data_IF_683997334716
#
_entry.id   IF_683997334716
#
_cell.length_a   1.000
_cell.length_b   1.000
_cell.length_c   1.000
_cell.angle_alpha   90.00
_cell.angle_beta   90.00
_cell.angle_gamma   90.00
#
_symmetry.space_group_name_H-M   'P 1'
#
loop_
_entity.id
_entity.type
_entity.pdbx_description
1 polymer ?
#
# COMPACT_ATOMS: atom_id res chain seq x y z
N UNK A 1 9.96 12.33 17.39
CA UNK A 1 10.05 11.30 16.97
C UNK A 1 10.91 10.37 18.21
N UNK A 2 10.91 9.10 19.22
CA UNK A 2 11.89 8.69 20.02
C UNK A 2 13.25 8.31 19.02
N UNK A 3 14.26 8.32 19.75
CA UNK A 3 15.84 8.34 18.74
C UNK A 3 15.44 6.71 18.96
N UNK A 4 14.91 5.83 19.97
CA UNK A 4 14.59 4.16 19.73
C UNK A 4 14.02 3.62 18.44
N UNK A 5 12.80 4.13 17.80
CA UNK A 5 12.49 3.68 16.72
C UNK A 5 13.60 3.98 15.44
N UNK A 6 14.15 5.52 14.98
CA UNK A 6 15.26 5.32 14.36
C UNK A 6 16.33 4.28 14.59
N UNK A 7 16.89 4.23 15.96
CA UNK A 7 17.72 3.16 16.15
C UNK A 7 17.06 1.56 15.45
N UNK A 8 16.09 1.36 15.47
CA UNK A 8 15.17 -0.01 15.26
C UNK A 8 15.21 -0.04 13.49
N UNK A 9 14.90 1.32 13.01
CA UNK A 9 14.85 0.84 11.43
C UNK A 9 15.96 1.38 10.90
N UNK A 10 16.81 1.90 11.30
CA UNK A 10 18.53 1.38 10.82
C UNK A 10 18.88 0.10 10.95
N UNK A 11 18.55 -0.69 12.24
CA UNK A 11 19.38 -1.85 12.38
C UNK A 11 18.30 -3.07 11.97
N UNK A 12 17.19 -3.21 11.54
CA UNK A 12 16.46 -3.66 10.61
C UNK A 12 17.27 -3.82 8.92
N UNK A 13 16.97 -2.05 8.67
CA UNK A 13 17.81 -2.10 7.11
C UNK A 13 19.22 -2.98 7.01
N UNK A 14 20.10 -2.72 8.16
CA UNK A 14 21.12 -3.65 8.54
C UNK A 14 21.02 -4.73 8.24
N UNK A 15 20.72 -5.58 8.94
CA UNK A 15 19.69 -6.75 9.40
C UNK A 15 19.68 -7.02 7.71
N UNK A 16 18.51 -6.86 7.06
CA UNK A 16 18.28 -6.95 5.67
C UNK A 16 19.17 -6.91 4.41
N UNK A 17 19.78 -5.76 5.02
CA UNK A 17 21.12 -6.03 3.87
C UNK A 17 22.26 -7.22 4.25
N UNK A 18 22.50 -7.38 5.42
CA UNK A 18 23.51 -8.42 5.83
C UNK A 18 22.65 -10.22 5.60
N UNK A 19 21.36 -10.13 5.78
CA UNK A 19 20.43 -11.33 5.10
C UNK A 19 20.33 -11.60 3.82
N UNK A 20 20.50 -10.27 2.61
CA UNK A 20 20.49 -10.20 1.42
C UNK A 20 18.92 -10.97 0.76
N UNK A 21 17.98 -10.26 1.83
CA UNK A 21 16.98 -10.36 1.55
C UNK A 21 16.45 -10.06 0.03
N UNK A 22 15.56 -10.64 -0.60
CA UNK A 22 14.63 -10.09 -2.10
C UNK A 22 13.98 -8.89 -2.28
N UNK A 23 13.43 -9.21 -1.34
CA UNK A 23 12.06 -8.07 -0.58
C UNK A 23 12.10 -7.74 0.92
N UNK A 24 12.03 -6.34 1.11
CA UNK A 24 11.29 -6.43 2.81
C UNK A 24 10.19 -5.19 2.37
N UNK A 25 9.36 -5.64 2.95
CA UNK A 25 8.04 -4.96 3.30
C UNK A 25 8.48 -3.84 4.39
N UNK A 26 7.92 -2.75 4.39
CA UNK A 26 8.49 -1.98 5.46
C UNK A 26 7.35 -1.16 5.62
N UNK A 27 7.05 -1.29 7.15
CA UNK A 27 5.45 -0.40 7.87
C UNK A 27 6.04 1.16 8.16
N UNK A 28 5.27 2.12 8.25
CA UNK A 28 5.74 3.13 8.28
C UNK A 28 5.46 3.46 9.90
N UNK A 29 6.05 4.06 10.37
CA UNK A 29 5.74 3.96 11.84
C UNK A 29 5.05 5.44 12.40
N UNK A 30 5.05 6.59 11.60
CA UNK A 30 3.90 7.55 12.31
C UNK A 30 3.94 8.39 11.13
N UNK A 31 2.66 8.70 11.01
CA UNK A 31 2.91 9.65 9.19
C UNK A 31 3.52 8.89 8.19
N UNK A 32 4.22 9.32 7.49
CA UNK A 32 5.22 8.92 6.36
C UNK A 32 6.33 9.96 6.29
N UNK A 33 5.85 11.32 5.63
CA UNK A 33 6.75 12.76 5.11
C UNK A 33 7.84 12.35 5.75
N UNK A 34 7.66 12.79 6.86
CA UNK A 34 9.12 12.76 8.33
C UNK A 34 9.21 11.99 8.66
N UNK A 35 9.00 10.22 8.44
CA UNK A 35 8.68 8.93 9.12
C UNK A 35 10.57 8.91 8.85
N UNK A 36 11.30 8.24 10.09
CA UNK A 36 12.76 7.64 9.73
C UNK A 36 12.56 6.52 8.51
N UNK A 37 12.00 5.74 8.27
CA UNK A 37 11.68 4.59 7.09
C UNK A 37 11.72 5.36 5.74
N UNK A 38 11.30 6.79 5.74
CA UNK A 38 11.04 7.32 4.64
C UNK A 38 12.37 7.79 3.73
N UNK A 39 13.30 7.12 4.08
CA UNK A 39 14.74 7.24 3.13
C UNK A 39 14.67 6.17 1.82
N UNK A 40 13.62 5.28 1.93
CA UNK A 40 13.91 4.86 0.57
C UNK A 40 13.51 5.63 -0.39
N UNK A 41 14.59 5.52 -1.42
CA UNK A 41 14.14 7.02 -2.48
C UNK A 41 13.60 6.36 -3.79
N UNK A 42 13.36 5.03 -3.89
CA UNK A 42 12.69 4.15 -5.28
C UNK A 42 12.05 2.93 -4.72
N UNK A 43 11.49 2.92 -3.33
CA UNK A 43 10.69 1.65 -3.92
C UNK A 43 9.77 1.34 -4.44
N UNK A 44 9.65 -0.59 -4.75
CA UNK A 44 9.36 -0.88 -5.66
C UNK A 44 7.64 -0.25 -6.07
N UNK A 45 6.49 -0.21 -4.94
CA UNK A 45 5.38 -0.19 -4.68
C UNK A 45 5.31 0.63 -3.80
N UNK A 46 4.42 1.49 -3.29
CA UNK A 46 3.62 2.26 -2.04
C UNK A 46 2.20 2.06 -1.86
N UNK A 47 1.76 1.56 -0.62
CA UNK A 47 0.64 1.32 -0.44
C UNK A 47 -0.07 2.30 1.26
N UNK A 48 -1.20 2.87 0.93
CA UNK A 48 -1.71 3.74 1.95
C UNK A 48 -3.46 2.82 2.55
N UNK A 49 -3.07 2.32 2.88
CA UNK A 49 -4.66 1.93 4.06
C UNK A 49 -5.47 2.52 4.19
N UNK A 50 -6.22 1.85 5.30
CA UNK A 50 -7.50 2.90 5.29
C UNK A 50 -6.94 4.16 6.45
N UNK A 51 -7.18 5.24 5.91
CA UNK A 51 -6.96 6.23 6.55
C UNK A 51 -8.78 7.04 7.74
N UNK A 52 -8.09 6.66 9.06
CA UNK A 52 -8.68 7.51 10.16
C UNK A 52 -8.08 8.87 10.89
N UNK A 53 -8.82 9.80 11.50
CA UNK A 53 -8.49 10.43 12.64
C UNK A 53 -7.56 9.67 13.59
N UNK A 54 -6.05 10.18 13.55
CA UNK A 54 -4.81 9.25 14.16
C UNK A 54 -3.97 9.59 14.83
N UNK A 55 -3.57 9.64 16.14
CA UNK A 55 -2.27 10.77 15.95
C UNK A 55 -2.15 11.88 16.01
N UNK A 56 -3.49 13.10 16.42
CA UNK A 56 -3.50 14.33 16.19
C UNK A 56 -2.55 15.33 16.75
N UNK A 57 -2.04 14.92 17.68
CA UNK A 57 -1.05 15.74 18.38
C UNK A 57 0.34 15.91 17.29
N UNK A 58 0.67 15.00 16.39
CA UNK A 58 1.75 15.10 15.63
C UNK A 58 1.32 15.66 13.97
N UNK A 59 0.22 14.79 13.36
CA UNK A 59 -0.21 15.02 11.98
C UNK A 59 -1.32 15.57 11.91
N UNK A 60 -1.46 16.48 12.82
CA UNK A 60 -2.79 17.57 12.94
C UNK A 60 -4.11 16.62 13.28
N UNK A 61 -5.09 17.57 13.32
CA UNK A 61 -6.47 17.69 13.59
C UNK A 61 -7.38 17.15 12.62
N UNK A 62 -6.91 16.95 11.35
CA UNK A 62 -8.21 17.00 10.27
C UNK A 62 -7.25 15.57 9.16
N UNK A 63 -8.48 14.93 8.35
CA UNK A 63 -8.28 14.42 7.91
C UNK A 63 -7.48 14.35 7.08
N UNK A 64 -7.06 15.40 5.76
CA UNK A 64 -6.45 16.01 5.05
C UNK A 64 -5.01 16.44 5.72
N UNK A 65 -4.92 16.65 6.64
CA UNK A 65 -3.13 16.57 7.63
C UNK A 65 -2.60 15.37 7.78
N UNK A 66 -3.79 14.55 8.08
CA UNK A 66 -3.10 12.94 8.09
C UNK A 66 -3.12 12.43 6.57
N UNK A 67 -4.02 12.97 6.22
CA UNK A 67 -3.47 12.60 4.61
C UNK A 67 -2.28 12.76 3.60
N UNK A 68 -2.25 14.26 3.91
CA UNK A 68 -0.55 14.45 3.90
C UNK A 68 0.51 14.49 3.98
N UNK A 69 0.35 13.44 5.17
CA UNK A 69 1.71 13.00 6.05
C UNK A 69 2.09 11.95 5.59
N UNK A 70 0.78 11.35 5.54
CA UNK A 70 0.52 9.82 4.98
C UNK A 70 0.98 9.31 3.45
N UNK A 71 0.67 9.96 2.69
CA UNK A 71 0.96 10.32 1.27
C UNK A 71 2.50 10.69 0.93
N UNK A 72 3.15 11.28 2.29
CA UNK A 72 4.80 12.05 2.08
C UNK A 72 5.23 10.18 1.88
N UNK A 73 5.06 8.93 1.60
CA UNK A 73 5.66 7.99 0.97
C UNK A 73 5.91 7.90 -0.01
N UNK A 74 4.98 8.70 -0.96
CA UNK A 74 4.76 8.30 -2.05
C UNK A 74 6.15 9.56 -3.15
N UNK A 75 6.72 8.42 -4.32
CA UNK A 75 8.01 8.67 -4.85
C UNK A 75 7.94 8.97 -6.59
N UNK A 76 8.38 9.95 -7.24
CA UNK A 76 8.34 9.74 -8.91
C UNK A 76 8.46 8.85 -8.85
N UNK A 77 7.81 8.60 -10.29
CA UNK A 77 6.98 7.48 -10.97
C UNK A 77 7.12 5.87 -10.22
N UNK A 78 7.03 5.98 -9.17
CA UNK A 78 6.55 5.11 -8.36
C UNK A 78 5.39 4.27 -7.85
N UNK A 79 4.50 3.34 -8.39
CA UNK A 79 3.38 2.80 -8.27
C UNK A 79 3.21 3.35 -6.81
N UNK A 80 1.35 4.07 -6.84
CA UNK A 80 1.04 3.93 -5.45
C UNK A 80 -0.60 3.59 -5.43
N UNK A 81 -0.86 2.71 -4.18
CA UNK A 81 -1.87 2.01 -3.75
C UNK A 81 -2.52 2.48 -2.63
N UNK A 82 -3.71 2.94 -2.73
CA UNK A 82 -5.15 2.94 -1.84
C UNK A 82 -6.47 2.33 -1.61
N UNK A 83 -6.79 1.90 -0.76
CA UNK A 83 -8.58 1.78 -0.08
C UNK A 83 -9.24 2.82 -0.48
N UNK A 84 -10.69 2.68 -0.46
CA UNK A 84 -11.25 3.90 -0.43
C UNK A 84 -11.20 4.66 0.65
N UNK A 85 -11.07 5.58 0.64
CA UNK A 85 -11.08 6.91 1.93
C UNK A 85 -12.21 7.78 1.63
N UNK A 86 -12.59 8.76 3.24
CA UNK A 86 -13.18 9.67 2.94
C UNK A 86 -12.81 10.40 1.84
N UNK A 87 -13.90 11.51 1.35
CA UNK A 87 -13.70 11.84 0.09
C UNK A 87 -12.44 13.33 0.46
N UNK A 88 -11.96 14.05 1.55
CA UNK A 88 -11.36 14.78 1.54
C UNK A 88 -9.92 14.34 1.81
N UNK A 89 -9.74 13.27 2.13
CA UNK A 89 -8.63 12.50 2.28
C UNK A 89 -8.28 11.49 0.85
N UNK A 90 -9.32 11.54 0.38
CA UNK A 90 -9.07 11.58 -1.06
C UNK A 90 -7.98 12.11 -2.08
N UNK A 91 -8.94 12.84 -2.06
CA UNK A 91 -8.21 14.79 -2.98
C UNK A 91 -7.32 14.70 -2.19
N UNK A 92 -6.76 14.79 -1.41
CA UNK A 92 -5.29 14.87 -0.56
C UNK A 92 -4.34 13.85 -0.94
N UNK A 93 -4.47 12.94 -1.19
CA UNK A 93 -3.78 11.75 -1.42
C UNK A 93 -3.74 12.30 -2.96
N UNK A 94 -4.64 12.40 -3.77
CA UNK A 94 -4.48 12.23 -5.25
C UNK A 94 -3.89 13.72 -5.42
N UNK A 95 -3.92 15.07 -5.05
CA UNK A 95 -3.04 15.89 -4.61
C UNK A 95 -1.26 15.74 -4.42
N UNK A 96 -1.06 14.63 -3.01
CA UNK A 96 0.08 14.34 -3.54
C UNK A 96 0.87 13.64 -4.89
N UNK A 97 -0.24 12.55 -5.09
CA UNK A 97 0.59 11.77 -6.06
C UNK A 97 0.69 12.65 -7.41
N UNK A 98 0.11 13.80 -7.74
CA UNK A 98 0.05 15.04 -8.60
C UNK A 98 1.81 15.48 -8.50
N UNK A 99 1.76 16.12 -7.15
CA UNK A 99 2.86 16.65 -6.69
C UNK A 99 4.38 15.78 -7.03
N UNK A 100 4.08 14.82 -6.29
CA UNK A 100 4.99 13.58 -6.58
C UNK A 100 5.00 12.55 -7.98
N UNK A 101 4.64 12.91 -8.71
CA UNK A 101 4.58 12.53 -10.20
C UNK A 101 4.42 11.06 -10.19
N UNK A 102 3.31 10.38 -9.32
CA UNK A 102 3.11 9.07 -9.16
C UNK A 102 1.72 8.47 -9.44
N UNK A 103 1.79 7.50 -10.24
CA UNK A 103 0.27 7.08 -10.37
C UNK A 103 -0.39 6.47 -9.20
N UNK A 104 -1.54 6.70 -8.74
CA UNK A 104 -2.07 6.71 -7.50
C UNK A 104 -3.12 5.38 -8.25
N UNK A 105 -3.72 4.05 -7.71
CA UNK A 105 -4.65 3.77 -7.93
C UNK A 105 -5.55 3.59 -6.56
N UNK A 106 -6.91 3.58 -6.58
CA UNK A 106 -7.78 2.78 -5.84
C UNK A 106 -8.02 1.35 -5.86
N UNK A 107 -7.75 0.63 -5.07
CA UNK A 107 -8.12 -1.23 -5.04
C UNK A 107 -9.23 -1.61 -5.30
N UNK A 108 -9.54 -2.37 -5.80
CA UNK A 108 -11.00 -2.75 -6.01
C UNK A 108 -11.66 -3.43 -4.65
N UNK A 109 -12.76 -3.76 -4.84
CA UNK A 109 -12.97 -4.58 -3.06
C UNK A 109 -12.27 -6.13 -3.40
N UNK A 110 -12.14 -6.85 -2.47
CA UNK A 110 -11.92 -8.31 -2.25
C UNK A 110 -12.65 -8.97 -2.96
N UNK A 111 -14.40 -9.15 -3.11
CA UNK A 111 -15.04 -9.37 -3.86
C UNK A 111 -14.98 -9.21 -5.20
N UNK A 112 -14.35 -8.72 -6.06
CA UNK A 112 -13.64 -8.60 -7.09
C UNK A 112 -12.98 -9.56 -7.94
N UNK A 113 -12.20 -9.53 -7.10
CA UNK A 113 -11.12 -10.71 -7.66
C UNK A 113 -11.65 -12.06 -7.73
N UNK A 114 -11.47 -12.23 -8.87
CA UNK A 114 -11.72 -14.34 -9.20
C UNK A 114 -10.87 -15.17 -8.27
N UNK A 115 -11.70 -16.15 -8.18
CA UNK A 115 -11.31 -17.42 -7.55
C UNK A 115 -11.94 -18.28 -8.08
N UNK A 116 -11.24 -19.61 -7.51
CA UNK A 116 -11.46 -21.10 -8.16
C UNK A 116 -12.31 -21.58 -7.67
N UNK A 117 -12.40 -21.36 -5.93
CA UNK A 117 -13.30 -21.90 -4.97
C UNK A 117 -13.79 -20.53 -4.11
N UNK A 118 -15.44 -20.51 -3.92
CA UNK A 118 -15.90 -19.34 -2.61
C UNK A 118 -15.47 -18.98 -2.15
N UNK A 119 -16.07 -17.83 -1.49
CA UNK A 119 -15.50 -16.55 -0.98
C UNK A 119 -14.40 -16.38 -0.38
N UNK A 120 -13.52 -14.93 -0.36
CA UNK A 120 -12.68 -15.14 0.19
C UNK A 120 -12.31 -15.43 2.27
N UNK A 121 -12.21 -15.96 2.63
CA UNK A 121 -12.12 -16.81 4.38
C UNK A 121 -10.91 -16.15 4.60
N UNK A 122 -10.55 -14.48 5.42
CA UNK A 122 -10.18 -14.48 5.79
C UNK A 122 -9.79 -14.48 7.18
N UNK A 123 -8.22 -15.04 7.53
CA UNK A 123 -8.00 -15.43 9.29
C UNK A 123 -8.18 -14.65 10.52
N UNK A 124 -8.59 -13.23 9.90
CA UNK A 124 -8.61 -12.21 10.58
C UNK A 124 -10.16 -11.63 10.59
N UNK A 125 -10.72 -11.40 11.77
CA UNK A 125 -11.76 -10.89 11.96
C UNK A 125 -12.29 -8.92 11.80
N UNK A 126 -12.95 -8.79 10.98
CA UNK A 126 -13.24 -7.43 10.63
C UNK A 126 -13.36 -6.73 9.37
N UNK A 127 -14.15 -6.04 8.82
CA UNK A 127 -14.34 -5.38 7.61
C UNK A 127 -13.42 -4.73 7.29
N UNK A 128 -12.28 -4.07 7.75
CA UNK A 128 -11.55 -3.52 7.65
C UNK A 128 -10.44 -4.26 6.77
N UNK A 129 -10.21 -5.60 6.92
CA UNK A 129 -9.46 -6.82 6.73
C UNK A 129 -9.58 -6.95 5.18
N UNK A 130 -10.70 -6.92 4.79
CA UNK A 130 -11.13 -6.93 3.30
C UNK A 130 -10.54 -6.38 2.46
N UNK A 131 -10.69 -4.77 2.82
CA UNK A 131 -9.41 -3.34 2.46
C UNK A 131 -7.84 -3.59 2.20
N UNK A 132 -7.57 -4.62 3.89
CA UNK A 132 -6.44 -4.62 3.50
C UNK A 132 -5.76 -5.81 2.76
N UNK A 133 -6.62 -6.69 2.88
CA UNK A 133 -6.33 -7.89 1.85
C UNK A 133 -5.86 -7.42 0.37
N UNK A 134 -7.16 -6.67 0.28
CA UNK A 134 -6.78 -6.14 -1.43
C UNK A 134 -6.14 -5.50 -1.99
N UNK A 135 -5.99 -4.55 -0.54
CA UNK A 135 -4.62 -3.55 -1.18
C UNK A 135 -3.22 -4.28 -1.09
N UNK A 136 -2.95 -5.63 -0.26
CA UNK A 136 -1.94 -6.57 -0.02
C UNK A 136 -1.53 -6.95 -1.27
N UNK A 137 -2.57 -8.02 -1.95
CA UNK A 137 -2.80 -8.54 -3.04
C UNK A 137 -2.59 -8.06 -4.34
N UNK A 138 -3.04 -6.27 -4.07
CA UNK A 138 -2.35 -4.96 -5.55
C UNK A 138 -0.69 -5.34 -5.11
N UNK A 139 -0.59 -4.52 -3.90
CA UNK A 139 0.87 -4.65 -4.18
C UNK A 139 2.52 -5.73 -3.91
N UNK A 140 1.56 -6.42 -3.69
CA UNK A 140 2.27 -8.28 -3.94
C UNK A 140 2.13 -8.58 -5.42
N UNK A 141 1.32 -8.41 -6.15
CA UNK A 141 1.10 -8.37 -7.35
C UNK A 141 1.88 -7.80 -8.84
N UNK A 142 1.51 -6.15 -8.09
CA UNK A 142 2.34 -5.25 -8.71
C UNK A 142 3.80 -5.44 -8.76
N UNK A 143 4.79 -5.60 -7.66
CA UNK A 143 5.75 -6.24 -7.58
C UNK A 143 6.25 -7.27 -8.35
N UNK A 144 6.02 -8.25 -8.02
CA UNK A 144 5.67 -9.31 -8.64
C UNK A 144 5.94 -9.25 -10.06
N UNK A 145 4.71 -8.36 -10.90
CA UNK A 145 4.37 -7.91 -12.20
C UNK A 145 6.36 -7.39 -12.79
N UNK A 146 6.72 -6.57 -11.81
CA UNK A 146 7.60 -5.75 -12.28
C UNK A 146 8.80 -6.26 -11.51
N UNK A 147 9.26 -7.75 -10.68
CA UNK A 147 10.03 -7.83 -10.63
C UNK A 147 10.78 -9.15 -11.81
N UNK A 148 9.20 -9.64 -11.96
CA UNK A 148 9.46 -10.74 -13.04
C UNK A 148 9.04 -10.30 -14.86
N UNK A 149 8.62 -9.98 -14.94
CA UNK A 149 7.81 -9.38 -16.53
C UNK A 149 9.19 -8.55 -17.07
N UNK A 150 9.08 -8.73 -18.39
CA UNK A 150 10.53 -8.05 -19.17
C UNK A 150 9.67 -6.26 -19.05
N UNK A 151 10.60 -5.49 -19.22
CA UNK A 151 9.95 -3.74 -19.68
C UNK A 151 8.88 -3.59 -20.12
N UNK A 152 8.78 -4.33 -21.69
CA UNK A 152 7.78 -4.00 -22.43
C UNK A 152 6.45 -4.42 -22.65
N UNK A 153 6.23 -5.24 -21.35
CA UNK A 153 4.88 -5.29 -20.94
C UNK A 153 4.28 -4.42 -20.50
N UNK A 154 3.24 -3.55 -20.98
CA UNK A 154 2.34 -2.64 -19.83
C UNK A 154 1.76 -3.06 -19.05
N UNK A 155 1.32 -2.27 -17.91
CA UNK A 155 0.42 -2.53 -16.91
C UNK A 155 -0.71 -2.67 -17.29
N UNK A 156 -1.54 -3.77 -16.96
CA UNK A 156 -2.97 -4.23 -17.11
C UNK A 156 -3.70 -3.09 -16.82
N UNK A 157 -4.27 -2.47 -17.68
CA UNK A 157 -5.58 -2.37 -17.62
C UNK A 157 -6.05 -1.16 -16.74
N UNK A 158 -5.78 0.21 -16.92
CA UNK A 158 -6.54 1.71 -16.83
C UNK A 158 -7.97 1.32 -16.92
N UNK A 159 -8.99 1.12 -16.05
CA UNK A 159 -10.33 1.88 -16.61
C UNK A 159 -10.70 3.56 -15.47
N UNK A 160 -10.51 4.36 -16.64
CA UNK A 160 -10.48 6.35 -16.45
C UNK A 160 -11.85 6.36 -15.79
N UNK A 161 -12.59 6.26 -14.82
CA UNK A 161 -13.51 6.88 -14.63
C UNK A 161 -13.82 8.33 -14.72
N UNK A 162 -14.86 9.25 -15.14
CA UNK A 162 -14.78 10.40 -15.16
C UNK A 162 -14.35 11.41 -14.01
N UNK A 163 -14.18 10.80 -12.98
CA UNK A 163 -13.53 11.93 -11.44
C UNK A 163 -12.25 11.71 -11.51
N UNK A 164 -11.49 11.52 -12.13
CA UNK A 164 -9.82 11.37 -12.03
C UNK A 164 -9.20 10.46 -11.71
N UNK A 165 -10.22 9.33 -11.04
CA UNK A 165 -9.76 8.70 -10.16
C UNK A 165 -9.48 7.41 -10.86
N UNK A 166 -7.97 6.42 -11.12
CA UNK A 166 -7.68 5.35 -11.43
C UNK A 166 -8.17 4.16 -10.48
N UNK A 167 -9.20 3.42 -11.22
CA UNK A 167 -9.24 2.30 -10.47
C UNK A 167 -8.82 1.29 -10.92
N UNK A 168 -7.96 0.43 -9.91
CA UNK A 168 -7.27 -1.14 -10.34
C UNK A 168 -8.36 -1.91 -10.35
N UNK A 169 -8.02 -2.79 -11.87
CA UNK A 169 -8.82 -3.70 -12.16
C UNK A 169 -8.69 -5.34 -11.00
N UNK A 170 -9.22 -5.99 -10.37
CA UNK A 170 -9.07 -6.73 -9.94
C UNK A 170 -8.15 -8.26 -10.77
N UNK A 171 -7.74 -9.29 -10.14
CA UNK A 171 -7.33 -9.82 -11.30
C UNK A 171 -7.60 -11.67 -10.71
N UNK A 172 -6.94 -12.35 -11.11
CA UNK A 172 -7.18 -13.94 -10.50
C UNK A 172 -6.11 -14.33 -9.85
N UNK A 173 -5.98 -13.93 -8.54
CA UNK A 173 -4.52 -14.70 -7.94
C UNK A 173 -4.30 -16.05 -7.90
N UNK A 174 -3.00 -16.25 -7.65
CA UNK A 174 -2.62 -17.68 -7.89
C UNK A 174 -2.76 -18.24 -6.63
N UNK A 175 -2.89 -19.42 -6.56
CA UNK A 175 -3.26 -20.62 -5.30
C UNK A 175 -2.20 -19.99 -3.75
N UNK A 176 -1.18 -19.64 -4.10
CA UNK A 176 0.02 -19.35 -3.35
C UNK A 176 -0.32 -17.92 -3.02
N UNK A 177 -0.95 -16.59 -3.56
CA UNK A 177 -1.26 -15.47 -3.15
C UNK A 177 -2.80 -15.44 -1.76
N UNK A 178 -3.67 -16.82 -2.77
CA UNK A 178 -4.81 -17.16 -1.91
C UNK A 178 -4.12 -17.88 -0.62
N UNK A 179 -3.57 -18.73 -0.24
CA UNK A 179 -3.03 -19.03 1.09
C UNK A 179 -2.74 -17.84 2.11
N UNK A 180 -2.04 -17.01 1.92
CA UNK A 180 -1.93 -16.48 3.43
C UNK A 180 -3.23 -15.46 3.77
N UNK A 181 -3.81 -15.18 3.43
CA UNK A 181 -5.00 -14.19 3.71
C UNK A 181 -6.07 -15.60 4.63
N UNK A 182 -5.81 -16.94 4.24
CA UNK A 182 -6.58 -17.61 4.91
C UNK A 182 -5.76 -18.67 6.05
N UNK A 183 -4.20 -18.42 6.01
CA UNK A 183 -4.02 -19.13 6.89
C UNK A 183 -3.41 -18.09 8.37
N UNK A 184 -4.41 -17.56 9.37
CA UNK A 184 -4.33 -17.89 10.67
C UNK A 184 -5.19 -18.13 11.96
N UNK A 185 -4.74 -19.15 11.95
CA UNK A 185 -4.93 -20.12 12.77
C UNK A 185 -3.86 -20.17 14.26
N UNK A 186 -2.64 -20.28 13.89
CA UNK A 186 -1.80 -20.06 14.52
C UNK A 186 -0.46 -19.44 14.67
N UNK A 187 -1.25 -18.14 15.79
CA UNK A 187 -1.12 -17.66 16.37
C UNK A 187 -1.50 -17.40 18.17
#
# INVERSE_FOLDING_TARGET
MLTHFRFFTILAFHVFLQEKVDLAVIEVGIGGTYDCTNIIRKPWVCGISSLGIDHTQILGDTIEKIAWHKGGIFKPGVPAFTVKQPEDAMVKLRSRAKEMSCPLWVCPELDDYQKDCGPFCLGLAGQHQHSNASLALQLSHTWLQRRCLPADKSFPFTSVDNTGVLQMTAFKPSPIIVKGPCEESLL
#
